data_IF_235002583455
#
_entry.id   IF_235002583455
#
_cell.length_a   1.000
_cell.length_b   1.000
_cell.length_c   1.000
_cell.angle_alpha   90.00
_cell.angle_beta   90.00
_cell.angle_gamma   90.00
#
_symmetry.space_group_name_H-M   'P 1'
#
loop_
_entity.id
_entity.type
_entity.pdbx_description
1 polymer ?
#
# COMPACT_ATOMS: atom_id res chain seq x y z
N UNK A 1 -29.04 48.29 27.49
CA UNK A 1 -28.83 46.74 26.71
C UNK A 1 -28.20 47.08 25.54
N UNK A 2 -27.97 45.81 24.87
CA UNK A 2 -26.77 46.17 23.70
C UNK A 2 -27.90 46.49 22.22
N UNK A 3 -27.11 47.77 22.12
CA UNK A 3 -27.96 48.23 20.27
C UNK A 3 -27.76 46.86 19.43
N UNK A 4 -28.23 46.87 18.66
CA UNK A 4 -28.19 45.92 17.74
C UNK A 4 -27.60 45.83 16.40
N UNK A 5 -26.60 47.49 16.41
CA UNK A 5 -26.42 47.80 15.77
C UNK A 5 -24.55 47.67 15.76
N UNK A 6 -24.07 47.75 17.62
CA UNK A 6 -23.23 47.70 17.59
C UNK A 6 -22.36 46.19 17.74
N UNK A 7 -22.50 45.51 16.62
CA UNK A 7 -21.87 43.89 16.54
C UNK A 7 -20.41 44.35 16.72
N UNK A 8 -19.91 44.21 17.16
CA UNK A 8 -18.19 43.54 17.72
C UNK A 8 -17.63 42.95 16.43
N UNK A 9 -17.00 43.16 15.65
CA UNK A 9 -16.59 43.10 13.78
C UNK A 9 -15.78 41.36 14.33
N UNK A 10 -15.14 41.02 15.42
CA UNK A 10 -14.89 39.96 15.51
C UNK A 10 -15.47 38.68 15.47
N UNK A 11 -16.65 38.92 16.34
CA UNK A 11 -17.97 38.33 16.08
C UNK A 11 -18.82 38.15 14.20
N UNK A 12 -18.60 38.78 13.65
CA UNK A 12 -18.86 39.11 11.98
C UNK A 12 -18.62 37.80 11.02
N UNK A 13 -19.56 36.68 11.07
CA UNK A 13 -18.81 35.36 10.24
C UNK A 13 -19.31 36.65 8.59
N UNK A 14 -17.93 36.72 7.87
CA UNK A 14 -18.21 37.14 6.31
C UNK A 14 -18.34 36.60 6.03
N UNK A 15 -19.36 36.27 4.93
CA UNK A 15 -19.65 35.51 3.73
C UNK A 15 -18.48 35.48 2.57
N UNK A 16 -17.78 34.66 2.59
CA UNK A 16 -16.68 34.65 1.89
C UNK A 16 -16.84 33.88 0.55
N UNK A 17 -17.10 34.60 -1.08
CA UNK A 17 -17.17 34.03 -1.68
C UNK A 17 -16.55 32.58 -2.38
N UNK A 18 -15.58 32.65 -1.87
CA UNK A 18 -14.25 31.62 -2.44
C UNK A 18 -14.49 30.09 -1.67
N UNK A 19 -15.41 30.06 -1.29
CA UNK A 19 -15.92 28.30 -0.91
C UNK A 19 -14.86 27.73 -0.27
N UNK A 20 -13.86 28.14 0.42
CA UNK A 20 -12.86 27.36 1.07
C UNK A 20 -13.12 26.93 2.33
N UNK A 21 -12.48 25.88 2.09
CA UNK A 21 -12.62 24.87 3.67
C UNK A 21 -11.97 25.41 4.49
N UNK A 22 -11.56 27.22 5.50
CA UNK A 22 -11.29 27.50 6.09
C UNK A 22 -11.14 26.71 7.44
N UNK A 23 -10.14 26.37 7.67
CA UNK A 23 -9.45 25.69 8.53
C UNK A 23 -10.13 24.18 9.43
N UNK A 24 -10.39 23.56 8.42
CA UNK A 24 -11.16 22.52 7.97
C UNK A 24 -12.01 21.77 8.62
N UNK A 25 -13.32 22.36 8.88
CA UNK A 25 -14.58 22.59 9.83
C UNK A 25 -15.52 21.87 9.02
N UNK A 26 -15.55 22.37 7.23
CA UNK A 26 -16.26 21.64 6.51
C UNK A 26 -15.88 20.38 6.46
N UNK A 27 -16.45 19.30 5.86
CA UNK A 27 -16.23 17.55 5.78
C UNK A 27 -15.61 17.77 4.28
N UNK A 28 -14.40 17.51 3.85
CA UNK A 28 -13.83 17.26 2.77
C UNK A 28 -13.42 15.43 2.36
N UNK A 29 -14.01 15.23 1.51
CA UNK A 29 -13.68 14.15 1.16
C UNK A 29 -12.70 13.48 -0.09
N UNK A 30 -11.82 13.41 -0.37
CA UNK A 30 -10.98 13.10 -1.35
C UNK A 30 -10.55 11.58 -2.22
N UNK A 31 -11.09 11.58 -3.38
CA UNK A 31 -10.58 9.84 -3.53
C UNK A 31 -8.66 10.03 -3.66
N UNK A 32 -8.55 8.99 -3.54
CA UNK A 32 -7.19 8.73 -3.30
C UNK A 32 -6.63 7.41 -4.51
N UNK A 33 -7.69 6.29 -4.70
CA UNK A 33 -7.45 5.14 -5.07
C UNK A 33 -6.31 5.59 -6.21
N UNK A 34 -6.75 6.00 -7.54
CA UNK A 34 -5.60 6.23 -8.56
C UNK A 34 -4.36 6.52 -7.40
N UNK A 35 -3.99 7.56 -7.06
CA UNK A 35 -2.72 8.08 -6.19
C UNK A 35 -2.14 6.60 -5.59
N UNK A 36 -3.00 5.63 -4.90
CA UNK A 36 -2.81 4.79 -4.14
C UNK A 36 -2.31 3.55 -5.00
N UNK A 37 -3.11 3.52 -6.21
CA UNK A 37 -2.56 2.32 -6.94
C UNK A 37 -0.91 2.47 -7.60
N UNK A 38 -0.30 3.49 -8.02
CA UNK A 38 0.46 4.64 -8.85
C UNK A 38 1.61 3.85 -7.59
N UNK A 39 1.31 4.59 -6.09
CA UNK A 39 2.37 4.75 -5.22
C UNK A 39 2.78 3.06 -4.70
N UNK A 40 1.31 2.13 -4.71
CA UNK A 40 2.31 0.75 -4.62
C UNK A 40 3.05 0.19 -5.68
N UNK A 41 3.03 0.32 -7.18
CA UNK A 41 3.34 0.13 -7.83
C UNK A 41 4.90 0.46 -7.95
N UNK A 42 5.02 1.83 -7.45
CA UNK A 42 6.50 2.06 -6.64
C UNK A 42 7.20 1.54 -5.83
N UNK A 43 6.34 1.64 -4.51
CA UNK A 43 7.06 1.05 -2.85
C UNK A 43 7.05 -0.40 -3.34
N UNK A 44 6.57 -1.37 -3.64
CA UNK A 44 6.43 -2.88 -3.60
C UNK A 44 7.68 -3.12 -4.22
N UNK A 45 7.60 -2.82 -5.41
CA UNK A 45 8.73 -3.49 -6.18
C UNK A 45 10.15 -3.11 -5.63
N UNK A 46 10.31 -1.38 -5.32
CA UNK A 46 11.30 -1.24 -4.66
C UNK A 46 12.05 -2.31 -3.24
N UNK A 47 10.95 -2.58 -2.45
CA UNK A 47 11.55 -3.44 -1.53
C UNK A 47 12.91 -4.67 -2.22
N UNK A 48 13.93 -4.07 -1.05
CA UNK A 48 15.03 -4.86 -1.38
C UNK A 48 14.74 -6.39 -0.97
N UNK A 49 15.80 -7.54 -2.09
CA UNK A 49 15.27 -9.39 -1.90
C UNK A 49 15.34 -9.25 -0.89
N UNK A 50 14.82 -10.53 -0.43
CA UNK A 50 15.46 -11.47 0.86
C UNK A 50 16.48 -11.87 1.10
N UNK A 51 17.61 -11.65 1.92
CA UNK A 51 19.11 -12.68 2.01
C UNK A 51 18.91 -13.91 1.84
N UNK A 52 17.71 -14.23 2.22
CA UNK A 52 17.55 -16.61 2.19
C UNK A 52 16.85 -16.50 0.34
N UNK A 53 17.49 -17.02 -0.53
CA UNK A 53 17.08 -16.94 -1.70
C UNK A 53 16.64 -16.22 -2.62
N UNK A 54 17.04 -15.12 -2.41
CA UNK A 54 16.78 -13.96 -3.65
C UNK A 54 15.40 -13.71 -3.63
N UNK A 55 14.33 -13.83 -3.25
CA UNK A 55 13.44 -13.17 -3.10
C UNK A 55 13.08 -12.01 -3.07
N UNK A 56 12.43 -11.95 -4.11
CA UNK A 56 12.29 -10.05 -4.77
C UNK A 56 10.83 -10.00 -4.83
N UNK A 57 9.87 -8.92 -5.00
CA UNK A 57 8.81 -8.79 -5.71
C UNK A 57 8.95 -8.14 -7.20
N UNK A 58 8.10 -8.41 -7.64
CA UNK A 58 8.39 -8.18 -9.71
C UNK A 58 7.68 -6.82 -9.64
N UNK A 59 6.36 -7.42 -9.23
CA UNK A 59 5.37 -6.36 -9.57
C UNK A 59 3.82 -6.30 -9.26
N UNK A 60 3.48 -5.70 -9.28
CA UNK A 60 2.08 -5.21 -8.85
C UNK A 60 0.85 -5.65 -9.79
N UNK A 61 0.45 -6.52 -10.17
CA UNK A 61 -0.25 -6.43 -10.89
C UNK A 61 -2.16 -5.86 -11.33
N UNK A 62 -2.54 -5.82 -9.46
CA UNK A 62 -4.21 -5.66 -9.52
C UNK A 62 -3.81 -5.01 -8.09
N UNK A 63 -5.17 -3.93 -8.63
CA UNK A 63 -5.36 -3.44 -7.10
C UNK A 63 -6.50 -3.10 -7.20
N UNK A 64 -7.38 -3.84 -6.30
CA UNK A 64 -8.95 -3.62 -6.68
C UNK A 64 -9.54 -2.97 -4.93
N UNK A 65 -10.86 -2.35 -5.40
CA UNK A 65 -10.93 -1.87 -3.93
C UNK A 65 -11.43 -0.07 -3.82
N UNK A 66 -11.43 0.79 -2.62
CA UNK A 66 -11.60 1.90 -2.47
C UNK A 66 -10.38 2.26 -1.48
N UNK A 67 -10.06 3.56 -2.02
CA UNK A 67 -8.90 4.71 -0.87
C UNK A 67 -9.70 5.79 -1.10
N UNK A 68 -9.48 6.80 0.18
CA UNK A 68 -10.05 7.89 0.05
C UNK A 68 -9.56 8.51 1.45
N UNK A 69 -9.26 10.06 1.39
CA UNK A 69 -9.10 10.60 2.82
C UNK A 69 -10.12 11.42 3.19
N UNK A 70 -10.64 11.44 4.17
CA UNK A 70 -11.62 12.57 4.65
C UNK A 70 -10.99 13.38 5.91
N UNK A 71 -11.43 14.42 5.95
CA UNK A 71 -10.82 15.72 6.48
C UNK A 71 -12.03 16.28 7.32
N UNK A 72 -11.69 15.75 8.83
CA UNK A 72 -12.58 16.46 9.78
C UNK A 72 -11.78 17.21 10.81
N UNK A 73 -12.99 18.36 11.58
CA UNK A 73 -12.59 18.64 13.08
C UNK A 73 -11.28 19.27 13.11
N UNK A 74 -10.89 20.34 12.23
CA UNK A 74 -9.74 20.76 12.53
C UNK A 74 -8.60 20.07 11.77
N UNK A 75 -9.09 20.21 10.42
CA UNK A 75 -7.71 19.05 9.66
C UNK A 75 -7.38 17.81 10.15
N UNK A 76 -7.98 17.31 10.96
CA UNK A 76 -7.75 15.97 11.10
C UNK A 76 -7.95 15.21 9.85
N UNK A 77 -7.40 14.62 9.43
CA UNK A 77 -7.35 13.37 7.61
C UNK A 77 -6.97 12.45 8.42
N UNK A 78 -8.23 11.67 7.84
CA UNK A 78 -8.36 9.77 7.66
C UNK A 78 -8.20 9.48 6.73
N UNK A 79 -7.31 8.60 6.64
CA UNK A 79 -6.75 7.18 5.37
C UNK A 79 -8.41 6.55 5.80
N UNK A 80 -9.41 6.48 4.88
CA UNK A 80 -10.54 5.21 4.54
C UNK A 80 -9.75 4.86 3.62
N UNK A 81 -9.91 3.10 3.62
CA UNK A 81 -9.52 2.35 2.33
C UNK A 81 -9.71 0.98 2.65
N UNK A 82 -10.07 -0.03 1.82
CA UNK A 82 -10.60 -1.58 1.69
C UNK A 82 -10.16 -1.43 0.09
N UNK A 83 -8.30 -2.60 0.49
CA UNK A 83 -7.95 -2.44 -0.94
C UNK A 83 -7.57 -4.14 -0.81
N UNK A 84 -8.00 -4.94 -2.13
CA UNK A 84 -6.80 -6.64 -2.21
C UNK A 84 -6.34 -5.89 -3.62
N UNK A 85 -4.88 -6.66 -3.22
CA UNK A 85 -3.71 -6.06 -3.59
C UNK A 85 -3.05 -7.92 -4.09
N UNK A 86 -2.85 -7.77 -5.61
CA UNK A 86 -2.57 -8.60 -6.51
C UNK A 86 -1.19 -8.66 -6.88
N UNK A 87 0.13 -9.48 -6.86
CA UNK A 87 1.52 -8.88 -7.14
C UNK A 87 1.95 -10.41 -7.43
N UNK A 88 3.15 -10.18 -8.67
CA UNK A 88 3.78 -11.22 -8.69
C UNK A 88 5.42 -11.44 -7.74
N UNK A 89 5.75 -12.22 -7.17
CA UNK A 89 7.09 -12.60 -6.56
C UNK A 89 7.99 -13.57 -7.59
N UNK A 90 9.12 -13.69 -7.40
CA UNK A 90 10.36 -14.39 -7.78
C UNK A 90 11.07 -14.81 -6.86
N UNK A 91 11.85 -16.22 -6.32
CA UNK A 91 13.08 -16.33 -5.78
C UNK A 91 14.08 -17.13 -6.76
N UNK A 92 15.07 -17.04 -6.60
CA UNK A 92 16.23 -18.28 -7.19
C UNK A 92 17.59 -18.33 -5.91
N UNK A 93 17.69 -19.53 -6.11
CA UNK A 93 18.60 -20.31 -5.18
C UNK A 93 19.71 -19.76 -5.14
N UNK A 94 20.80 -19.55 -3.92
CA UNK A 94 21.42 -19.25 -4.34
C UNK A 94 23.04 -19.37 -4.93
N UNK A 95 23.00 -20.73 -5.34
CA UNK A 95 24.03 -21.52 -5.90
C UNK A 95 24.22 -20.73 -7.67
N UNK A 96 22.97 -19.76 -8.44
CA UNK A 96 23.18 -19.04 -9.38
C UNK A 96 23.27 -17.41 -9.01
N UNK A 97 23.69 -16.83 -8.17
CA UNK A 97 23.49 -15.47 -7.60
C UNK A 97 24.92 -14.56 -8.89
N UNK A 98 25.86 -15.36 -9.71
CA UNK A 98 27.23 -14.67 -9.69
C UNK A 98 26.62 -14.66 -10.93
N UNK A 99 26.23 -15.11 -11.91
CA UNK A 99 25.70 -14.88 -13.27
C UNK A 99 25.12 -13.71 -13.68
N UNK A 100 23.92 -13.00 -13.03
CA UNK A 100 23.12 -12.41 -13.43
C UNK A 100 23.40 -10.85 -13.79
N UNK A 101 24.33 -10.35 -13.61
CA UNK A 101 24.32 -9.03 -14.04
C UNK A 101 24.33 -8.19 -15.27
N UNK A 102 24.44 -9.35 -16.23
CA UNK A 102 23.98 -9.05 -17.53
C UNK A 102 23.18 -10.20 -18.62
N UNK A 103 22.09 -9.06 -18.67
CA UNK A 103 21.52 -9.79 -20.03
C UNK A 103 20.09 -11.18 -19.84
N UNK A 104 19.09 -11.06 -20.51
CA UNK A 104 18.36 -12.09 -20.68
C UNK A 104 18.64 -13.11 -20.48
N UNK A 105 17.65 -14.59 -19.98
CA UNK A 105 16.77 -15.62 -20.84
C UNK A 105 16.28 -15.84 -20.07
N UNK A 106 14.83 -16.72 -20.09
CA UNK A 106 14.12 -17.33 -19.34
C UNK A 106 14.36 -18.80 -19.74
N UNK A 107 15.04 -19.56 -18.96
CA UNK A 107 15.46 -21.18 -18.83
C UNK A 107 16.63 -21.34 -17.92
N UNK A 108 16.31 -21.63 -16.42
CA UNK A 108 17.34 -21.64 -15.54
C UNK A 108 16.54 -22.41 -14.52
N UNK A 109 17.14 -24.13 -14.57
CA UNK A 109 15.80 -24.63 -13.19
C UNK A 109 16.79 -24.35 -11.83
N UNK A 110 15.69 -23.53 -11.10
CA UNK A 110 16.05 -22.82 -9.82
C UNK A 110 15.22 -21.13 -9.70
N UNK A 111 14.97 -21.07 -10.78
CA UNK A 111 13.40 -19.69 -10.46
C UNK A 111 12.47 -19.86 -9.90
N UNK A 112 12.05 -19.54 -9.34
CA UNK A 112 10.54 -20.34 -8.57
C UNK A 112 9.75 -18.59 -8.87
N UNK A 113 8.36 -19.25 -9.65
CA UNK A 113 7.65 -17.23 -9.87
C UNK A 113 5.99 -17.77 -9.25
N UNK A 114 5.57 -16.96 -8.82
CA UNK A 114 4.65 -17.18 -8.32
C UNK A 114 3.44 -15.56 -7.79
N UNK A 115 2.04 -15.49 -7.12
CA UNK A 115 1.83 -14.71 -7.42
C UNK A 115 1.45 -14.85 -5.79
N UNK A 116 1.07 -13.31 -5.07
CA UNK A 116 0.93 -13.24 -4.12
C UNK A 116 -0.51 -12.17 -3.68
N UNK A 117 -1.35 -12.60 -3.02
CA UNK A 117 -2.42 -11.85 -2.73
C UNK A 117 -2.46 -11.64 -1.29
N UNK A 118 -3.01 -10.51 -1.38
CA UNK A 118 -3.39 -10.16 -0.11
C UNK A 118 -4.38 -9.04 0.04
N UNK A 119 -5.52 -9.86 0.79
CA UNK A 119 -6.98 -9.77 0.90
C UNK A 119 -6.80 -8.83 2.62
N UNK A 120 -8.12 -8.64 2.81
CA UNK A 120 -8.51 -7.64 4.14
C UNK A 120 -7.30 -6.65 4.45
N UNK A 121 -6.92 -5.50 3.34
CA UNK A 121 -5.98 -4.26 3.71
C UNK A 121 -6.91 -3.52 3.60
N UNK A 122 -7.84 -3.24 4.98
CA UNK A 122 -8.83 -2.24 5.40
C UNK A 122 -8.62 -1.21 6.36
N UNK A 123 -8.93 -0.11 6.41
CA UNK A 123 -9.04 0.94 7.39
C UNK A 123 -9.42 -0.04 8.88
N UNK A 124 -9.98 -0.66 8.80
CA UNK A 124 -10.44 -1.13 10.18
C UNK A 124 -9.80 -2.38 10.59
N UNK A 125 -8.91 -2.88 9.51
CA UNK A 125 -7.98 -3.99 9.78
C UNK A 125 -6.61 -3.95 10.35
N UNK A 126 -6.37 -4.25 11.41
CA UNK A 126 -4.95 -4.60 12.22
C UNK A 126 -3.59 -5.27 11.27
N UNK A 127 -2.51 -5.09 11.20
CA UNK A 127 -1.41 -5.46 10.34
C UNK A 127 -1.50 -7.16 10.58
N UNK A 128 -1.77 -7.90 11.70
CA UNK A 128 -1.84 -8.71 12.05
C UNK A 128 -3.20 -9.61 11.49
N UNK A 129 -4.53 -9.29 10.80
CA UNK A 129 -5.67 -9.51 10.24
C UNK A 129 -5.63 -9.63 9.21
N UNK A 130 -4.39 -9.10 8.55
CA UNK A 130 -4.17 -9.43 7.36
C UNK A 130 -4.08 -10.69 5.99
N UNK A 131 -4.91 -10.92 5.27
CA UNK A 131 -4.89 -12.52 4.83
C UNK A 131 -3.53 -12.38 3.44
N UNK A 132 -2.61 -12.89 3.62
CA UNK A 132 -1.63 -13.46 2.20
C UNK A 132 -1.70 -14.54 1.96
N UNK A 133 -2.23 -15.10 0.92
CA UNK A 133 -2.65 -15.81 0.07
C UNK A 133 -0.87 -15.95 -1.08
N UNK A 134 -0.36 -16.76 -0.95
CA UNK A 134 1.02 -17.30 -1.61
C UNK A 134 0.55 -18.37 -2.50
N UNK A 135 0.84 -18.13 -3.86
CA UNK A 135 1.02 -19.18 -5.04
C UNK A 135 2.31 -19.75 -5.72
N UNK A 136 2.52 -20.47 -5.94
CA UNK A 136 3.68 -20.33 -6.93
C UNK A 136 3.78 -21.91 -7.99
N UNK A 137 3.66 -20.75 -9.45
CA UNK A 137 3.24 -21.45 -10.28
C UNK A 137 5.16 -23.03 -10.51
N UNK A 138 5.47 -23.40 -9.32
CA UNK A 138 6.59 -24.43 -9.38
C UNK A 138 5.68 -25.59 -10.41
N UNK A 139 6.94 -25.96 -11.21
CA UNK A 139 6.94 -27.58 -11.90
C UNK A 139 7.83 -28.18 -11.32
N UNK A 140 8.79 -27.44 -10.24
CA UNK A 140 9.76 -28.50 -9.39
C UNK A 140 9.59 -29.63 -8.15
N UNK A 141 10.56 -30.74 -7.76
CA UNK A 141 10.27 -31.31 -6.64
C UNK A 141 10.66 -30.94 -5.29
N UNK A 142 10.12 -29.30 -5.10
CA UNK A 142 10.05 -28.49 -3.75
C UNK A 142 9.02 -28.95 -3.44
N UNK A 143 9.00 -28.88 -1.80
CA UNK A 143 7.86 -28.98 -1.00
C UNK A 143 7.04 -27.69 -1.01
N UNK A 144 5.95 -27.44 -1.66
CA UNK A 144 5.39 -25.92 -2.01
C UNK A 144 5.08 -25.55 -0.44
N UNK A 145 5.01 -26.18 -0.11
CA UNK A 145 4.18 -25.83 1.50
C UNK A 145 5.22 -24.99 2.56
N UNK A 146 6.40 -25.52 2.30
CA UNK A 146 7.79 -24.99 2.86
C UNK A 146 7.96 -23.68 2.09
N UNK A 147 7.64 -23.58 0.90
CA UNK A 147 8.36 -22.41 -0.16
C UNK A 147 6.71 -21.30 0.53
N UNK A 148 5.86 -21.38 0.36
CA UNK A 148 4.60 -20.80 0.86
C UNK A 148 4.79 -20.16 1.73
N UNK A 149 5.21 -20.83 2.57
CA UNK A 149 5.72 -20.25 4.07
C UNK A 149 7.13 -19.42 4.27
N UNK A 150 7.75 -20.12 4.06
CA UNK A 150 9.25 -18.56 3.65
C UNK A 150 8.94 -17.95 2.69
N UNK A 151 8.18 -17.66 1.46
CA UNK A 151 7.94 -16.36 1.59
C UNK A 151 7.23 -15.57 1.36
N UNK A 152 5.94 -16.27 2.37
CA UNK A 152 5.02 -15.78 3.34
C UNK A 152 5.38 -14.60 4.74
N UNK A 153 6.64 -15.30 5.42
CA UNK A 153 7.38 -15.01 6.63
C UNK A 153 8.33 -13.97 6.08
N UNK A 154 8.86 -14.35 5.35
CA UNK A 154 10.18 -13.01 4.52
C UNK A 154 9.72 -11.95 4.31
N UNK A 155 8.22 -11.89 3.07
CA UNK A 155 7.76 -10.72 2.55
C UNK A 155 6.52 -10.14 3.16
N UNK A 156 6.22 -10.74 4.26
CA UNK A 156 4.92 -10.05 5.39
C UNK A 156 5.50 -8.75 5.93
N UNK A 157 6.79 -8.73 6.98
CA UNK A 157 7.20 -7.77 7.38
C UNK A 157 7.41 -6.50 6.57
N UNK A 158 8.21 -7.00 5.10
CA UNK A 158 8.61 -6.33 4.42
C UNK A 158 7.42 -5.50 3.70
N UNK A 159 6.35 -5.78 3.66
CA UNK A 159 4.97 -5.44 3.07
C UNK A 159 4.00 -4.62 3.70
N UNK A 160 4.09 -5.03 4.47
CA UNK A 160 3.56 -4.43 6.02
C UNK A 160 4.40 -2.93 6.36
N UNK A 161 5.65 -2.89 6.26
CA UNK A 161 6.42 -1.65 6.38
C UNK A 161 6.15 -1.09 5.02
N UNK A 162 6.05 -1.13 3.91
CA UNK A 162 5.61 -0.80 2.63
C UNK A 162 4.57 0.00 2.82
N UNK A 163 3.10 -0.66 3.29
CA UNK A 163 1.91 -0.18 3.36
C UNK A 163 2.07 0.92 4.34
N UNK A 164 2.51 0.54 5.86
CA UNK A 164 2.34 1.36 6.32
C UNK A 164 2.91 3.45 5.90
N UNK A 165 4.27 3.26 5.57
CA UNK A 165 4.68 4.23 4.41
C UNK A 165 3.43 4.70 3.84
N UNK A 166 2.85 3.75 2.88
CA UNK A 166 1.99 4.51 1.82
C UNK A 166 0.82 5.33 2.77
N UNK A 167 0.40 4.37 4.13
CA UNK A 167 -0.83 5.28 4.70
C UNK A 167 0.11 6.52 5.17
N UNK A 168 0.95 7.03 5.56
CA UNK A 168 1.26 7.89 6.22
C UNK A 168 0.93 8.91 4.92
N UNK A 169 2.21 8.46 3.71
CA UNK A 169 2.43 9.40 2.88
C UNK A 169 0.66 9.65 2.48
N UNK A 170 -0.45 8.95 2.14
CA UNK A 170 -1.52 9.15 2.13
C UNK A 170 -2.39 10.35 2.89
N UNK A 171 -2.36 10.16 4.44
CA UNK A 171 -2.37 11.32 5.26
C UNK A 171 -2.13 12.83 5.42
N UNK A 172 -0.89 13.13 4.57
CA UNK A 172 0.07 14.06 4.36
C UNK A 172 -0.74 14.83 2.66
N UNK A 173 -1.19 14.19 2.55
CA UNK A 173 -2.00 14.48 0.73
C UNK A 173 -3.34 15.37 0.89
#
# INVERSE_FOLDING_TARGET
MAKWEERDPRWLVQHRDDGKNVNGWHWEEKNRLEWTKQRLQELLPAIPAAVTGNLRICEVTDVVGEAMTSTRKGNKKLAIFDLKITLKWQAQAEDDAEQVRSQAVDTGSGVYKGTLQLDDFASHSEPDEYIFTVTADATGEIDKRELYRGVAESLRPQIIGALQQLLQEMVEL
#
